data_IF_902548391153
#
_entry.id   IF_902548391153
#
_cell.length_a   1.000
_cell.length_b   1.000
_cell.length_c   1.000
_cell.angle_alpha   90.00
_cell.angle_beta   90.00
_cell.angle_gamma   90.00
#
_symmetry.space_group_name_H-M   'P 1'
#
loop_
_entity.id
_entity.type
_entity.pdbx_description
1 polymer ?
#
# COMPACT_ATOMS: atom_id res chain seq x y z
N UNK A 1 31.68 -1.96 3.97
CA UNK A 1 30.84 -2.81 3.41
C UNK A 1 29.77 -2.33 2.83
N UNK A 2 29.77 -0.83 2.55
CA UNK A 2 28.25 0.23 1.94
C UNK A 2 28.57 -0.30 0.32
N UNK A 3 30.17 -0.15 -0.53
CA UNK A 3 30.33 -0.65 -1.49
C UNK A 3 30.12 -1.95 -2.37
N UNK A 4 29.41 -2.93 -1.32
CA UNK A 4 29.20 -4.14 -2.05
C UNK A 4 27.57 -3.82 -2.19
N UNK A 5 27.34 -4.40 -3.15
CA UNK A 5 26.22 -4.27 -4.13
C UNK A 5 24.78 -5.12 -3.33
N UNK A 6 25.82 -6.02 -2.56
CA UNK A 6 24.41 -6.57 -1.47
C UNK A 6 24.31 -5.93 -0.53
N UNK A 7 24.60 -5.08 0.07
CA UNK A 7 24.54 -3.89 1.52
C UNK A 7 23.68 -3.01 0.29
N UNK A 8 24.04 -2.59 -0.58
CA UNK A 8 23.78 -1.47 -1.40
C UNK A 8 21.96 -1.95 -1.62
N UNK A 9 21.91 -2.76 -2.37
CA UNK A 9 20.27 -3.70 -2.78
C UNK A 9 19.78 -3.66 -0.68
N UNK A 10 20.01 -3.77 0.29
CA UNK A 10 19.59 -4.02 1.56
C UNK A 10 19.46 -2.60 2.27
N UNK A 11 19.89 -1.95 1.85
CA UNK A 11 20.35 -0.69 2.67
C UNK A 11 19.27 1.02 2.00
N UNK A 12 19.64 0.38 0.84
CA UNK A 12 19.22 1.57 -0.43
C UNK A 12 17.71 1.99 -0.75
N UNK A 13 16.97 0.70 -0.70
CA UNK A 13 16.00 0.85 -0.68
C UNK A 13 14.74 0.93 0.42
N UNK A 14 15.31 0.75 1.75
CA UNK A 14 15.05 1.13 3.11
C UNK A 14 15.38 2.88 2.85
N UNK A 15 15.73 3.57 2.67
CA UNK A 15 16.26 4.90 2.62
C UNK A 15 15.39 5.51 1.55
N UNK A 16 15.15 4.94 0.43
CA UNK A 16 14.03 5.63 -0.57
C UNK A 16 12.58 5.42 0.69
N UNK A 17 12.49 4.46 0.73
CA UNK A 17 10.81 4.28 1.50
C UNK A 17 11.03 5.20 2.39
N UNK A 18 12.45 5.60 3.45
CA UNK A 18 12.12 6.82 4.66
C UNK A 18 11.63 7.82 3.52
N UNK A 19 11.84 8.02 2.83
CA UNK A 19 11.58 9.39 1.90
C UNK A 19 9.78 9.20 1.02
N UNK A 20 9.81 8.07 0.88
CA UNK A 20 8.52 8.15 0.29
C UNK A 20 7.56 8.03 1.58
N UNK A 21 7.99 7.21 2.57
CA UNK A 21 6.64 7.75 3.57
C UNK A 21 6.91 8.90 4.23
N UNK A 22 7.72 9.66 4.26
CA UNK A 22 8.30 11.06 4.84
C UNK A 22 6.81 11.91 3.51
N UNK A 23 7.02 11.92 2.25
CA UNK A 23 5.80 12.21 1.58
C UNK A 23 4.34 11.84 1.53
N UNK A 24 4.49 10.28 1.85
CA UNK A 24 2.80 10.42 1.87
C UNK A 24 2.11 10.60 3.18
N UNK A 25 2.83 10.63 4.48
CA UNK A 25 2.53 11.41 5.31
C UNK A 25 1.99 13.31 5.14
N UNK A 26 3.11 13.80 4.67
CA UNK A 26 2.40 15.12 4.16
C UNK A 26 1.52 14.96 3.30
N UNK A 27 1.12 14.06 2.26
CA UNK A 27 -0.06 13.79 1.61
C UNK A 27 -1.14 13.69 3.03
N UNK A 28 -0.91 13.03 3.69
CA UNK A 28 -2.00 12.66 4.23
C UNK A 28 -2.76 13.49 5.89
N UNK A 29 -1.37 14.41 5.86
CA UNK A 29 -1.86 15.71 6.69
C UNK A 29 -2.90 16.79 5.39
N UNK A 30 -2.48 16.57 4.14
CA UNK A 30 -3.69 17.12 3.59
C UNK A 30 -5.06 17.01 3.32
N UNK A 31 -5.14 14.99 3.66
CA UNK A 31 -6.34 14.43 3.27
C UNK A 31 -6.93 15.04 4.37
N UNK A 32 -6.23 14.12 5.59
CA UNK A 32 -7.23 15.16 7.05
C UNK A 32 -7.85 16.28 7.15
N UNK A 33 -7.08 17.52 6.73
CA UNK A 33 -7.19 18.40 6.62
C UNK A 33 -8.61 18.45 5.40
N UNK A 34 -8.31 17.80 4.24
CA UNK A 34 -9.85 17.95 3.51
C UNK A 34 -10.76 17.19 3.30
N UNK A 35 -10.79 15.99 4.39
CA UNK A 35 -11.92 15.57 5.12
C UNK A 35 -12.26 16.26 6.19
N UNK A 36 -11.38 16.84 7.12
CA UNK A 36 -12.32 17.82 8.17
C UNK A 36 -13.11 18.63 7.83
N UNK A 37 -12.82 18.89 6.68
CA UNK A 37 -13.50 20.42 6.24
C UNK A 37 -14.61 20.24 5.13
N UNK A 38 -14.78 18.89 5.03
CA UNK A 38 -15.91 18.18 4.45
C UNK A 38 -16.88 17.74 5.15
N UNK A 39 -16.14 17.14 6.43
CA UNK A 39 -17.37 16.99 7.68
C UNK A 39 -18.19 18.18 8.02
N UNK A 40 -17.47 18.98 8.59
CA UNK A 40 -18.06 20.19 8.79
C UNK A 40 -19.02 20.42 7.94
N UNK A 41 -19.17 20.29 6.83
CA UNK A 41 -19.87 20.84 5.66
C UNK A 41 -20.68 19.79 5.92
N UNK A 42 -20.76 18.73 6.42
CA UNK A 42 -22.05 17.47 6.01
C UNK A 42 -21.89 16.74 4.87
N UNK A 43 -20.44 16.71 4.39
CA UNK A 43 -20.26 16.08 2.87
C UNK A 43 -19.46 14.66 3.91
N UNK A 44 -20.09 13.40 3.22
CA UNK A 44 -19.57 11.77 4.23
C UNK A 44 -18.96 11.45 2.32
N UNK A 45 -18.76 11.76 1.09
CA UNK A 45 -18.82 10.77 0.09
C UNK A 45 -17.34 10.88 0.21
N UNK A 46 -16.26 11.17 0.56
CA UNK A 46 -14.83 10.68 0.47
C UNK A 46 -14.18 10.19 2.18
N UNK A 47 -15.16 10.01 2.85
CA UNK A 47 -15.23 9.41 4.19
C UNK A 47 -14.87 7.76 3.94
N UNK A 48 -15.29 7.00 3.04
CA UNK A 48 -14.91 5.43 2.86
C UNK A 48 -13.57 5.26 2.59
N UNK A 49 -13.23 6.21 1.52
CA UNK A 49 -12.18 6.31 0.76
C UNK A 49 -10.77 6.34 1.65
N UNK A 50 -11.00 8.07 2.68
CA UNK A 50 -10.45 8.88 3.22
C UNK A 50 -9.97 7.47 4.57
N UNK A 51 -10.69 6.52 5.38
CA UNK A 51 -10.64 5.15 5.73
C UNK A 51 -9.47 4.12 5.44
N UNK A 52 -10.29 3.50 4.07
CA UNK A 52 -9.40 2.73 3.47
C UNK A 52 -7.72 3.42 3.44
N UNK A 53 -7.97 4.53 3.19
CA UNK A 53 -6.40 4.95 2.68
C UNK A 53 -5.00 5.22 4.19
N UNK A 54 -6.10 5.30 4.90
CA UNK A 54 -5.31 5.28 6.24
C UNK A 54 -4.72 4.52 7.19
N UNK A 55 -6.24 3.23 6.50
CA UNK A 55 -6.15 2.14 7.47
C UNK A 55 -4.95 1.43 6.48
N UNK A 56 -5.04 1.42 5.51
CA UNK A 56 -3.90 1.01 4.41
C UNK A 56 -2.50 1.03 4.74
N UNK A 57 -2.32 2.27 4.70
CA UNK A 57 -0.73 3.40 4.78
C UNK A 57 -0.56 3.20 6.12
N UNK A 58 -1.11 2.96 7.17
CA UNK A 58 -0.56 2.86 8.61
C UNK A 58 -0.03 1.35 8.79
N UNK A 59 -1.30 0.38 8.22
CA UNK A 59 -0.16 -1.15 8.06
C UNK A 59 1.04 -0.86 6.97
N UNK A 60 0.82 -1.01 5.89
CA UNK A 60 1.78 -0.76 5.02
C UNK A 60 3.28 -0.13 5.53
N UNK A 61 2.91 1.35 5.91
CA UNK A 61 4.69 1.70 6.48
C UNK A 61 5.03 1.28 7.58
N UNK A 62 4.04 1.11 8.56
CA UNK A 62 4.75 0.61 10.16
C UNK A 62 5.27 -1.16 10.00
N UNK A 63 4.46 -1.65 8.94
CA UNK A 63 5.38 -3.36 9.11
C UNK A 63 6.18 -3.21 7.80
N UNK A 64 6.80 -1.89 7.25
CA UNK A 64 7.82 -1.78 5.96
C UNK A 64 8.80 -1.43 6.95
N UNK A 65 8.19 -0.54 8.18
CA UNK A 65 9.43 0.59 8.91
C UNK A 65 9.98 -0.37 10.24
N UNK A 66 9.14 -1.40 10.71
CA UNK A 66 9.38 -2.36 11.53
C UNK A 66 10.42 -3.22 11.13
N UNK A 67 10.23 -3.68 10.28
CA UNK A 67 11.09 -4.54 9.14
C UNK A 67 12.68 -3.89 8.84
N UNK A 68 12.47 -3.23 7.93
CA UNK A 68 13.40 -2.08 7.87
C UNK A 68 14.35 -1.66 8.75
N UNK A 69 13.92 -1.19 10.01
CA UNK A 69 14.44 -1.15 11.55
C UNK A 69 15.65 -2.71 11.63
N UNK A 70 14.96 -3.74 11.94
CA UNK A 70 15.62 -4.89 12.00
C UNK A 70 16.41 -5.16 10.95
N UNK A 71 16.18 -4.78 9.87
CA UNK A 71 17.51 -4.76 8.33
C UNK A 71 18.50 -4.13 8.81
N UNK A 72 18.38 -2.74 9.48
CA UNK A 72 19.06 -1.94 9.68
C UNK A 72 20.17 -2.79 10.76
N UNK A 73 19.52 -3.09 11.82
CA UNK A 73 20.29 -4.27 12.88
C UNK A 73 21.34 -5.29 12.20
N UNK A 74 20.54 -6.05 10.90
CA UNK A 74 21.56 -6.98 10.56
C UNK A 74 22.60 -6.24 10.00
N UNK A 75 22.46 -5.36 9.04
CA UNK A 75 23.50 -4.28 8.08
C UNK A 75 24.42 -4.33 9.00
N UNK A 76 24.32 -3.74 10.31
CA UNK A 76 25.37 -3.19 10.99
C UNK A 76 26.17 -5.05 11.55
N UNK A 77 25.77 -6.10 11.60
CA UNK A 77 27.11 -7.02 11.56
C UNK A 77 26.67 -7.57 13.33
N UNK A 78 27.81 -8.07 13.81
CA UNK A 78 27.88 -8.11 15.02
C UNK A 78 27.59 -7.07 16.09
N UNK A 79 27.79 -5.83 15.71
CA UNK A 79 28.36 -4.49 16.68
C UNK A 79 26.37 -4.60 16.51
N UNK A 80 25.91 -3.88 15.60
CA UNK A 80 24.43 -4.68 15.69
C UNK A 80 23.82 -5.14 16.66
N UNK A 81 24.26 -5.55 17.00
CA UNK A 81 23.57 -6.75 18.46
C UNK A 81 23.94 -5.75 19.81
N UNK A 82 25.05 -4.91 19.72
CA UNK A 82 24.93 -4.24 21.40
C UNK A 82 24.30 -3.46 21.18
N UNK A 83 23.63 -2.81 22.73
CA UNK A 83 22.22 -2.18 22.89
C UNK A 83 23.07 -0.47 22.86
N UNK A 84 24.73 -0.43 23.09
CA UNK A 84 25.10 0.35 22.49
C UNK A 84 24.67 1.21 20.85
N UNK A 85 24.47 0.23 20.14
CA UNK A 85 23.78 0.54 18.58
C UNK A 85 22.50 1.62 18.58
N UNK A 86 21.83 1.10 19.14
CA UNK A 86 20.63 1.76 19.49
C UNK A 86 19.50 0.84 18.75
N UNK A 87 19.66 -0.16 17.81
CA UNK A 87 19.17 -0.27 16.89
C UNK A 87 18.03 -1.40 17.35
N UNK A 88 18.14 -2.17 18.60
CA UNK A 88 17.47 -3.14 19.22
C UNK A 88 16.31 -2.34 20.26
N UNK A 89 16.60 -0.93 20.81
CA UNK A 89 15.70 -0.66 21.21
C UNK A 89 14.81 0.28 20.73
N UNK A 90 15.46 0.35 19.55
CA UNK A 90 14.45 1.29 18.19
C UNK A 90 13.80 0.29 17.63
N UNK A 91 14.00 -0.85 17.32
CA UNK A 91 12.67 -2.19 16.84
C UNK A 91 11.85 -2.34 18.08
N UNK A 92 12.51 -2.75 19.19
CA UNK A 92 11.72 -2.89 20.17
C UNK A 92 10.50 -1.67 20.93
N UNK A 93 10.87 -0.45 20.54
CA UNK A 93 9.95 0.18 20.79
C UNK A 93 8.94 1.00 19.82
N UNK A 94 9.49 0.43 18.51
CA UNK A 94 8.45 0.85 17.57
C UNK A 94 7.72 -0.43 16.89
N UNK A 95 8.03 -1.83 16.85
CA UNK A 95 7.17 -2.64 16.38
C UNK A 95 5.58 -2.61 17.19
N UNK A 96 5.39 -2.43 18.00
CA UNK A 96 3.66 -2.03 18.26
C UNK A 96 3.38 -1.67 17.86
N UNK A 97 3.97 -0.78 17.09
CA UNK A 97 3.31 0.36 15.39
C UNK A 97 2.37 -0.77 14.53
N UNK A 98 2.52 -1.82 14.59
CA UNK A 98 1.90 -2.65 13.85
C UNK A 98 0.59 -3.47 14.27
N UNK A 99 0.31 -3.10 15.51
CA UNK A 99 -0.64 -3.92 16.26
C UNK A 99 -1.55 -2.47 17.40
N UNK A 100 -1.31 -1.66 18.08
CA UNK A 100 -1.68 -0.26 18.49
C UNK A 100 -2.51 0.30 17.04
N UNK A 101 -3.37 0.67 17.53
CA UNK A 101 -4.63 1.58 16.56
C UNK A 101 -4.87 0.43 15.23
N UNK A 102 -5.17 -0.58 15.87
CA UNK A 102 -5.54 -1.76 14.46
C UNK A 102 -4.41 -2.81 13.95
N UNK A 103 -4.37 -4.11 14.16
CA UNK A 103 -3.73 -4.73 13.51
C UNK A 103 -3.80 -4.89 12.08
N UNK A 104 -2.50 -4.82 11.75
CA UNK A 104 -2.04 -4.48 10.26
C UNK A 104 -2.86 -5.07 9.47
N UNK A 105 -2.81 -6.68 9.95
CA UNK A 105 -3.71 -7.84 8.91
C UNK A 105 -5.47 -7.06 8.88
N UNK A 106 -5.82 -6.62 10.16
CA UNK A 106 -7.30 -6.57 9.75
C UNK A 106 -7.70 -5.24 9.11
N UNK A 107 -6.97 -4.66 9.32
CA UNK A 107 -6.40 -3.20 8.34
C UNK A 107 -6.22 -3.20 7.15
N UNK A 108 -5.42 -3.91 7.10
CA UNK A 108 -5.42 -4.30 5.24
C UNK A 108 -7.32 -5.26 4.74
N UNK A 109 -7.49 -6.07 5.49
CA UNK A 109 -8.89 -6.49 5.25
C UNK A 109 -9.75 -5.45 5.15
N UNK A 110 -9.92 -4.66 6.11
CA UNK A 110 -10.77 -3.20 5.34
C UNK A 110 -10.50 -2.25 4.20
N UNK A 111 -8.86 -2.33 4.12
CA UNK A 111 -9.06 -1.96 2.30
C UNK A 111 -9.53 -3.11 1.20
N UNK A 112 -9.50 -4.30 1.56
CA UNK A 112 -9.81 -5.10 0.94
C UNK A 112 -11.13 -4.99 0.70
N UNK A 113 -12.14 -4.90 1.74
CA UNK A 113 -13.86 -4.56 1.67
C UNK A 113 -13.76 -3.11 0.98
N UNK A 114 -13.10 -2.23 0.93
CA UNK A 114 -13.52 -0.97 0.18
C UNK A 114 -12.80 -1.58 -1.45
N UNK A 115 -12.00 -2.16 -2.04
CA UNK A 115 -11.43 -2.79 -3.02
C UNK A 115 -12.79 -3.36 -3.81
N UNK A 116 -13.18 -4.35 -3.18
CA UNK A 116 -14.15 -5.34 -3.68
C UNK A 116 -15.80 -5.01 -3.64
N UNK A 117 -16.04 -3.52 -3.12
CA UNK A 117 -17.08 -2.82 -3.28
C UNK A 117 -16.64 -1.58 -4.41
N UNK A 118 -15.57 -1.66 -4.61
CA UNK A 118 -14.94 -0.11 -5.64
C UNK A 118 -15.52 -1.09 -6.58
N UNK A 119 -14.60 -2.08 -6.97
CA UNK A 119 -14.71 -3.15 -8.14
C UNK A 119 -16.28 -3.36 -8.44
N UNK A 120 -16.77 -3.60 -7.65
CA UNK A 120 -18.57 -4.14 -8.06
C UNK A 120 -19.52 -3.20 -8.69
N UNK A 121 -18.19 -2.00 -8.24
CA UNK A 121 -19.00 -0.58 -8.96
C UNK A 121 -18.59 -0.09 -10.19
N UNK A 122 -17.52 -1.02 -10.72
CA UNK A 122 -17.10 -0.75 -12.14
C UNK A 122 -18.22 -1.23 -13.25
N UNK A 123 -18.52 -0.21 -13.97
CA UNK A 123 -19.66 -0.63 -15.03
C UNK A 123 -20.71 -0.05 -14.62
N UNK A 124 -21.21 -0.07 -13.76
CA UNK A 124 -22.15 1.04 -13.42
C UNK A 124 -22.66 2.48 -13.26
N UNK A 125 -21.08 3.02 -14.32
CA UNK A 125 -21.50 4.44 -14.30
C UNK A 125 -20.94 5.60 -13.34
N UNK A 126 -20.67 4.83 -12.53
CA UNK A 126 -20.37 5.65 -11.26
C UNK A 126 -18.42 5.91 -10.92
N UNK A 127 -18.14 6.67 -11.48
CA UNK A 127 -16.62 7.12 -11.65
C UNK A 127 -15.91 6.44 -10.73
N UNK A 128 -14.72 5.79 -10.11
CA UNK A 128 -13.78 6.05 -8.89
C UNK A 128 -13.43 7.15 -8.93
N UNK A 129 -13.26 7.61 -7.65
CA UNK A 129 -12.75 8.89 -7.59
C UNK A 129 -11.25 8.90 -6.61
N UNK A 130 -10.59 9.88 -6.54
CA UNK A 130 -9.11 10.23 -5.52
C UNK A 130 -8.20 8.81 -6.20
N UNK A 131 -7.64 8.33 -4.78
CA UNK A 131 -6.69 7.35 -5.15
C UNK A 131 -7.56 5.79 -5.89
N UNK A 132 -8.52 5.57 -6.36
CA UNK A 132 -9.04 4.63 -6.60
C UNK A 132 -9.70 5.14 -8.30
N UNK A 133 -9.27 6.37 -8.59
CA UNK A 133 -9.83 6.66 -10.01
C UNK A 133 -9.33 5.69 -11.11
N UNK A 134 -7.87 5.16 -11.00
CA UNK A 134 -6.78 4.59 -12.13
C UNK A 134 -7.82 3.15 -12.47
N UNK A 135 -8.98 2.72 -11.32
CA UNK A 135 -9.64 1.51 -11.33
C UNK A 135 -11.21 1.91 -12.51
N UNK A 136 -11.39 3.16 -12.78
CA UNK A 136 -12.12 4.04 -14.38
C UNK A 136 -11.74 3.25 -15.30
N UNK A 137 -10.35 3.25 -15.53
CA UNK A 137 -9.52 2.78 -16.60
C UNK A 137 -8.59 1.03 -16.58
N UNK A 138 -9.98 0.75 -16.38
CA UNK A 138 -9.72 -0.76 -15.73
C UNK A 138 -9.44 -1.65 -16.95
N UNK A 139 -10.17 -1.45 -18.06
CA UNK A 139 -10.42 -2.22 -19.45
C UNK A 139 -9.07 -2.25 -20.22
N UNK A 140 -8.72 -0.83 -20.29
CA UNK A 140 -7.01 -0.53 -20.52
C UNK A 140 -6.28 -1.11 -19.95
N UNK A 141 -6.38 -0.85 -18.04
CA UNK A 141 -5.10 -1.79 -17.37
C UNK A 141 -5.13 -3.23 -17.55
N UNK A 142 -6.43 -3.87 -17.61
CA UNK A 142 -6.74 -5.30 -17.87
C UNK A 142 -5.65 -5.44 -18.92
N UNK A 143 -5.65 -5.18 -19.62
CA UNK A 143 -5.09 -5.41 -21.22
C UNK A 143 -3.81 -4.81 -21.72
N UNK A 144 -3.35 -3.73 -20.83
CA UNK A 144 -1.75 -2.97 -21.20
C UNK A 144 -0.80 -3.95 -21.59
N UNK A 145 -0.21 -3.68 -22.42
CA UNK A 145 1.60 -4.16 -22.97
C UNK A 145 2.22 -3.47 -22.35
N UNK A 146 3.82 -4.06 -21.18
CA UNK A 146 4.49 -3.10 -21.07
C UNK A 146 5.65 -2.67 -22.03
N UNK A 147 5.33 -0.88 -21.85
CA UNK A 147 6.45 -0.42 -23.44
C UNK A 147 7.97 -0.49 -23.13
N UNK A 148 8.07 -0.97 -22.08
CA UNK A 148 9.44 -0.60 -21.55
C UNK A 148 10.41 -1.46 -22.58
N UNK A 149 11.67 -1.12 -23.40
CA UNK A 149 12.70 -1.32 -24.28
C UNK A 149 14.03 -1.59 -23.49
N UNK A 150 14.22 -0.62 -22.84
CA UNK A 150 15.61 -0.84 -21.98
C UNK A 150 15.26 -0.51 -20.59
N UNK A 151 16.67 -0.40 -19.69
CA UNK A 151 16.67 -0.10 -18.67
C UNK A 151 16.31 1.26 -17.95
N UNK A 152 16.49 2.15 -19.14
CA UNK A 152 16.19 3.44 -18.95
C UNK A 152 14.67 4.43 -18.85
N UNK A 153 13.95 3.40 -19.64
CA UNK A 153 12.49 3.67 -19.58
C UNK A 153 11.35 3.55 -18.73
N UNK A 154 12.77 2.52 -17.31
CA UNK A 154 11.73 2.78 -16.28
C UNK A 154 12.01 3.87 -15.11
N UNK A 155 12.52 4.97 -15.73
CA UNK A 155 13.20 5.94 -14.82
C UNK A 155 11.65 6.93 -15.51
N UNK A 156 11.20 6.95 -16.25
CA UNK A 156 9.60 7.52 -17.02
C UNK A 156 8.53 6.86 -15.67
N UNK A 157 8.21 8.03 -14.98
CA UNK A 157 6.80 8.14 -14.17
C UNK A 157 5.76 7.75 -14.32
N UNK A 158 5.58 7.59 -15.78
CA UNK A 158 4.45 6.95 -16.17
C UNK A 158 4.46 5.64 -16.83
N UNK A 159 5.35 5.41 -17.13
CA UNK A 159 5.83 3.59 -16.93
C UNK A 159 5.35 2.53 -16.15
N UNK A 160 5.95 3.30 -14.86
CA UNK A 160 6.49 3.25 -13.19
C UNK A 160 4.48 2.62 -12.58
N UNK A 161 4.04 4.17 -13.15
CA UNK A 161 2.58 4.35 -12.68
C UNK A 161 1.42 3.38 -13.23
N UNK A 162 1.41 2.77 -14.53
CA UNK A 162 1.15 2.40 -15.53
C UNK A 162 1.06 0.64 -15.10
N UNK A 163 2.11 0.38 -14.59
CA UNK A 163 2.57 -1.00 -14.03
C UNK A 163 2.43 -1.07 -12.44
N UNK A 164 2.29 -0.17 -12.15
CA UNK A 164 1.74 -0.51 -10.42
C UNK A 164 -0.29 -0.42 -10.98
N UNK A 165 -0.45 0.59 -11.65
CA UNK A 165 -1.90 0.75 -11.86
C UNK A 165 -2.30 -0.31 -11.91
N UNK A 166 -2.09 -1.58 -13.09
CA UNK A 166 -1.98 -2.24 -14.10
C UNK A 166 -2.18 -3.74 -12.70
N UNK A 167 -0.95 -3.44 -11.91
CA UNK A 167 -0.87 -4.84 -11.10
C UNK A 167 -2.15 -4.67 -9.68
N UNK A 168 -2.27 -3.36 -9.34
CA UNK A 168 -2.90 -2.96 -8.29
C UNK A 168 -4.86 -3.85 -8.73
N UNK A 169 -4.94 -3.32 -10.35
CA UNK A 169 -6.57 -3.44 -10.82
C UNK A 169 -6.75 -5.26 -10.91
N UNK A 170 -5.43 -5.75 -11.82
CA UNK A 170 -5.60 -6.77 -11.98
C UNK A 170 -5.94 -7.91 -11.04
N UNK A 171 -4.93 -7.24 -9.63
CA UNK A 171 -5.20 -8.49 -8.61
C UNK A 171 -6.64 -8.35 -7.81
N UNK A 172 -7.02 -7.05 -8.04
CA UNK A 172 -8.55 -6.67 -7.36
C UNK A 172 -9.71 -6.85 -7.92
N UNK A 173 -9.39 -7.24 -9.16
CA UNK A 173 -10.24 -7.71 -10.62
C UNK A 173 -10.70 -9.12 -10.26
N UNK A 174 -9.33 -9.95 -10.20
CA UNK A 174 -9.48 -11.45 -10.01
C UNK A 174 -9.88 -12.12 -8.31
N UNK A 175 -9.57 -11.19 -7.84
CA UNK A 175 -10.23 -11.55 -6.17
C UNK A 175 -11.84 -11.35 -6.23
N UNK A 176 -12.09 -10.37 -7.05
CA UNK A 176 -13.72 -10.47 -7.10
C UNK A 176 -14.32 -11.51 -7.76
N UNK A 177 -13.48 -11.53 -8.91
CA UNK A 177 -14.17 -12.92 -9.53
C UNK A 177 -14.22 -14.63 -9.07
N UNK A 178 -13.16 -14.15 -8.23
CA UNK A 178 -13.10 -15.56 -7.35
C UNK A 178 -14.37 -15.50 -6.28
N UNK A 179 -14.40 -14.57 -5.59
CA UNK A 179 -14.95 -14.38 -4.58
C UNK A 179 -16.82 -13.80 -4.90
N UNK A 180 -16.91 -13.85 -6.10
CA UNK A 180 -18.13 -14.55 -7.13
C UNK A 180 -18.45 -15.52 -7.00
N UNK A 181 -17.95 -16.51 -6.99
CA UNK A 181 -17.65 -17.60 -7.27
C UNK A 181 -18.32 -18.81 -6.26
N UNK A 182 -18.28 -17.92 -5.08
CA UNK A 182 -19.08 -18.38 -3.48
C UNK A 182 -20.51 -18.16 -3.50
N UNK A 183 -20.97 -19.06 -2.90
CA UNK A 183 -22.98 -18.89 -2.68
C UNK A 183 -23.10 -17.66 -1.32
N UNK A 184 -21.84 -18.07 -0.46
CA UNK A 184 -21.48 -16.84 0.45
C UNK A 184 -20.70 -16.57 0.46
N UNK A 185 -20.97 -15.12 0.31
CA UNK A 185 -20.05 -13.91 -0.02
C UNK A 185 -19.39 -13.85 1.35
N UNK A 186 -19.30 -13.60 2.36
CA UNK A 186 -18.92 -14.04 3.47
C UNK A 186 -17.39 -14.94 4.29
N UNK A 187 -18.14 -15.93 3.83
CA UNK A 187 -17.08 -17.23 3.47
C UNK A 187 -16.62 -17.30 2.41
N UNK A 188 -16.47 -16.90 1.36
CA UNK A 188 -15.46 -16.45 0.45
C UNK A 188 -14.84 -15.57 0.50
N UNK A 189 -15.21 -14.43 1.09
CA UNK A 189 -13.83 -13.77 1.61
C UNK A 189 -13.18 -13.74 3.02
N UNK A 190 -13.70 -15.11 3.68
CA UNK A 190 -12.82 -15.22 4.61
C UNK A 190 -11.51 -16.42 4.10
N UNK A 191 -12.33 -17.23 3.51
CA UNK A 191 -11.07 -18.56 2.20
C UNK A 191 -10.50 -17.66 1.60
N UNK A 192 -10.96 -16.46 1.01
CA UNK A 192 -9.63 -15.49 -0.38
C UNK A 192 -8.78 -14.41 0.86
N UNK A 193 -9.13 -14.45 2.05
CA UNK A 193 -8.39 -13.60 2.88
C UNK A 193 -6.92 -12.99 2.52
N UNK A 194 -5.90 -14.26 2.65
CA UNK A 194 -5.08 -13.91 1.74
C UNK A 194 -4.58 -13.12 0.51
N UNK A 195 -5.00 -13.70 -0.32
CA UNK A 195 -5.11 -12.99 -1.57
C UNK A 195 -5.52 -11.25 -1.85
N UNK A 196 -6.63 -11.01 -1.17
CA UNK A 196 -7.58 -9.95 -0.40
C UNK A 196 -6.33 -9.32 0.10
N UNK A 197 -5.46 -9.41 0.81
CA UNK A 197 -4.76 -8.68 1.55
C UNK A 197 -3.69 -8.08 0.40
N UNK A 198 -2.77 -9.50 -0.33
CA UNK A 198 -2.19 -8.83 -1.23
C UNK A 198 -2.38 -8.06 -2.51
N UNK A 199 -3.69 -8.04 -2.46
CA UNK A 199 -4.45 -7.26 -3.56
C UNK A 199 -4.31 -6.10 -2.44
N UNK A 200 -4.55 -5.49 -1.49
CA UNK A 200 -4.46 -4.34 -0.76
C UNK A 200 -3.00 -3.65 -0.63
N UNK A 201 -2.11 -4.91 0.01
CA UNK A 201 -0.90 -3.82 -0.18
C UNK A 201 -0.52 -3.72 -1.24
N UNK A 202 -0.49 -4.48 -2.54
CA UNK A 202 -0.71 -3.58 -4.00
C UNK A 202 -0.95 -2.32 -4.44
N UNK A 203 -2.63 -2.20 -3.69
CA UNK A 203 -3.47 -0.84 -3.75
C UNK A 203 -2.21 0.25 -2.92
N UNK A 204 -2.39 0.18 -1.83
CA UNK A 204 -1.30 0.76 -0.88
C UNK A 204 0.09 1.06 -1.24
N UNK A 205 0.81 0.65 -1.95
CA UNK A 205 2.04 0.50 -2.85
C UNK A 205 1.90 1.81 -3.66
N UNK A 206 0.92 1.18 -4.63
CA UNK A 206 0.55 2.32 -5.88
C UNK A 206 0.43 3.84 -4.73
N UNK A 207 -0.55 3.88 -3.73
CA UNK A 207 -0.82 5.28 -3.27
C UNK A 207 0.71 5.53 -3.17
N UNK A 208 1.50 5.05 -2.12
CA UNK A 208 2.82 5.54 -1.63
C UNK A 208 3.88 6.17 -2.89
N UNK A 209 3.80 5.17 -4.18
CA UNK A 209 4.48 5.84 -5.65
C UNK A 209 3.39 6.60 -6.12
N UNK A 210 2.80 7.20 -5.68
CA UNK A 210 2.26 8.29 -6.66
C UNK A 210 1.46 9.50 -5.82
N UNK A 211 1.67 9.41 -4.82
CA UNK A 211 1.83 10.76 -3.75
C UNK A 211 2.87 11.25 -3.03
#
# INVERSE_FOLDING_TARGET
VIDYKTQQNRLFPLLASAYAFRFVGEWLKWLYTDVTQRLQANDFSTLPEAHACTAGLKSLTTTATADGIEECRKLCGGHGYLCSSGLPELFAVYVPACTYEGDNIVLLLQVARFLMKTVSQLGYGNMPVGTTTYMGRAEQLMQCHCGVQKAEDWLNPSAILEAFEARAIRMSVACAQNLSKFTNQEEGFAELAADLVEAAVAHCQLIVVSK
#
